data_IF_155367567387
#
_entry.id   IF_155367567387
#
_cell.length_a   1.000
_cell.length_b   1.000
_cell.length_c   1.000
_cell.angle_alpha   90.00
_cell.angle_beta   90.00
_cell.angle_gamma   90.00
#
_symmetry.space_group_name_H-M   'P 1'
#
loop_
_entity.id
_entity.type
_entity.pdbx_description
1 polymer ?
#
# COMPACT_ATOMS: atom_id res chain seq x y z
N UNK A 1 1.39 -6.47 -14.90
CA UNK A 1 0.27 -6.14 -15.04
C UNK A 1 0.22 -4.61 -15.16
N UNK A 2 -0.04 -3.62 -16.00
CA UNK A 2 0.11 -2.65 -16.64
C UNK A 2 -1.28 -1.91 -16.06
N UNK A 3 -0.80 -0.61 -14.90
CA UNK A 3 -1.60 -0.29 -14.36
C UNK A 3 -1.79 1.10 -15.10
N UNK A 4 -2.94 1.09 -15.56
CA UNK A 4 -3.28 2.34 -16.78
C UNK A 4 -3.95 3.32 -15.75
N UNK A 5 -3.38 4.80 -15.77
CA UNK A 5 -3.61 5.60 -15.35
C UNK A 5 -4.13 7.01 -16.04
N UNK A 6 -5.49 7.71 -16.22
CA UNK A 6 -5.79 8.05 -17.37
C UNK A 6 -5.48 9.62 -17.02
N UNK A 7 -4.96 10.02 -16.29
CA UNK A 7 -4.90 11.56 -15.77
C UNK A 7 -3.34 11.88 -16.05
N UNK A 8 -3.47 13.28 -17.17
CA UNK A 8 -2.01 13.87 -17.32
C UNK A 8 -1.17 14.41 -16.26
N UNK A 9 -1.12 14.41 -15.05
CA UNK A 9 -0.15 14.98 -14.00
C UNK A 9 -0.13 13.46 -12.51
N UNK A 10 0.19 12.42 -13.11
CA UNK A 10 0.16 11.53 -12.30
C UNK A 10 1.73 11.41 -11.90
N UNK A 11 2.21 11.49 -10.62
CA UNK A 11 3.53 11.09 -10.45
C UNK A 11 3.34 9.97 -9.55
N UNK A 12 4.10 8.85 -10.03
CA UNK A 12 4.10 8.15 -8.85
C UNK A 12 5.44 6.85 -9.01
N UNK A 13 5.69 6.16 -7.72
CA UNK A 13 6.65 5.34 -8.08
C UNK A 13 6.73 4.22 -7.67
N UNK A 14 6.81 3.08 -8.20
CA UNK A 14 7.01 1.38 -7.26
C UNK A 14 8.18 0.90 -7.39
N UNK A 15 8.76 0.80 -6.45
CA UNK A 15 9.91 -0.18 -6.41
C UNK A 15 10.21 -1.33 -6.92
N UNK A 16 11.09 -1.42 -7.00
CA UNK A 16 11.84 -3.64 -7.01
C UNK A 16 10.94 -4.50 -6.57
N UNK A 17 10.60 -5.32 -7.14
CA UNK A 17 9.90 -6.72 -6.60
C UNK A 17 8.39 -6.17 -5.76
N UNK A 18 7.87 -4.50 -6.26
CA UNK A 18 6.92 -4.57 -5.67
C UNK A 18 5.50 -5.18 -6.59
N UNK A 19 4.59 -4.99 -6.52
CA UNK A 19 2.93 -5.57 -7.73
C UNK A 19 2.07 -4.64 -7.27
N UNK A 20 1.32 -4.54 -8.39
CA UNK A 20 0.02 -3.93 -8.37
C UNK A 20 -0.72 -5.16 -9.25
N UNK A 21 -1.86 -5.93 -8.75
CA UNK A 21 -2.55 -7.02 -9.01
C UNK A 21 -3.95 -6.26 -9.82
N UNK A 22 -4.62 -7.00 -9.82
CA UNK A 22 -5.94 -6.65 -11.23
C UNK A 22 -6.98 -5.66 -10.62
N UNK A 23 -7.46 -4.77 -11.32
CA UNK A 23 -8.27 -3.50 -11.04
C UNK A 23 -8.05 -2.48 -10.21
N UNK A 24 -5.98 -2.35 -10.22
CA UNK A 24 -5.69 -1.55 -8.51
C UNK A 24 -5.49 -0.19 -9.59
N UNK A 25 -6.42 0.71 -8.85
CA UNK A 25 -6.34 2.15 -9.20
C UNK A 25 -5.18 2.78 -8.77
N UNK A 26 -4.21 3.44 -9.01
CA UNK A 26 -3.21 4.16 -8.26
C UNK A 26 -3.28 5.62 -9.42
N UNK A 27 -3.94 6.64 -8.48
CA UNK A 27 -4.09 8.47 -9.28
C UNK A 27 -3.26 9.04 -8.55
N UNK A 28 -2.22 9.65 -9.02
CA UNK A 28 -1.19 10.60 -8.21
C UNK A 28 -1.51 12.19 -8.88
N UNK A 29 -2.69 12.81 -9.44
CA UNK A 29 -3.20 13.85 -10.27
C UNK A 29 -2.84 15.26 -9.51
N UNK A 30 -2.42 15.41 -8.18
CA UNK A 30 -2.13 16.41 -7.57
C UNK A 30 -1.00 15.92 -6.56
N UNK A 31 -0.78 15.37 -6.26
CA UNK A 31 0.88 14.78 -5.26
C UNK A 31 1.35 13.72 -5.96
N UNK A 32 2.43 12.99 -5.11
CA UNK A 32 3.19 11.89 -5.39
C UNK A 32 2.48 10.31 -4.56
N UNK A 33 2.76 8.92 -5.45
CA UNK A 33 2.24 8.30 -4.83
C UNK A 33 3.60 7.56 -5.21
N UNK A 34 4.06 6.86 -3.82
CA UNK A 34 5.31 5.87 -3.84
C UNK A 34 4.56 4.10 -3.20
N UNK A 35 5.27 3.51 -3.51
CA UNK A 35 4.78 2.05 -3.19
C UNK A 35 6.58 1.34 -2.74
N UNK A 36 7.07 0.83 -2.00
CA UNK A 36 8.12 0.69 -1.37
C UNK A 36 8.66 -0.95 -1.97
N UNK A 37 9.60 -1.46 -1.90
CA UNK A 37 10.42 -2.79 -2.28
C UNK A 37 8.93 -4.34 -1.77
N UNK A 38 9.05 -5.23 -2.40
CA UNK A 38 8.47 -6.39 -2.07
C UNK A 38 7.32 -5.82 -1.58
N UNK A 39 6.39 -4.90 -1.60
CA UNK A 39 4.69 -4.45 -1.73
C UNK A 39 3.58 -4.88 -2.76
N UNK A 40 3.24 -5.06 -2.08
CA UNK A 40 1.87 -6.16 -2.85
C UNK A 40 0.56 -5.26 -2.80
N UNK A 41 -0.15 -4.36 -4.02
CA UNK A 41 -1.29 -4.05 -3.83
C UNK A 41 -2.28 -4.84 -4.71
N UNK A 42 -3.18 -5.78 -3.78
CA UNK A 42 -4.31 -6.38 -4.06
C UNK A 42 -5.18 -6.07 -4.95
N UNK A 43 -6.17 -7.05 -5.58
CA UNK A 43 -7.18 -6.44 -6.73
C UNK A 43 -7.99 -5.73 -5.94
N UNK A 44 -8.53 -4.71 -6.67
CA UNK A 44 -9.23 -3.52 -6.51
C UNK A 44 -9.22 -2.78 -5.45
N UNK A 45 -8.02 -2.37 -5.09
CA UNK A 45 -7.45 -1.56 -4.53
C UNK A 45 -7.18 -0.32 -4.81
N UNK A 46 -7.51 0.86 -3.89
CA UNK A 46 -7.35 2.47 -4.70
C UNK A 46 -6.12 3.20 -4.21
N UNK A 47 -5.11 3.79 -4.96
CA UNK A 47 -4.12 4.55 -4.27
C UNK A 47 -4.62 6.50 -4.48
N UNK A 48 -4.65 7.01 -3.49
CA UNK A 48 -4.68 8.20 -4.26
C UNK A 48 -4.23 9.19 -2.77
N UNK A 49 -4.31 10.47 -3.33
CA UNK A 49 -3.08 11.64 -2.78
C UNK A 49 -4.46 12.99 -2.33
N UNK A 50 -4.04 13.65 -1.86
CA UNK A 50 -4.90 15.10 -1.44
C UNK A 50 -3.23 15.90 -2.00
N UNK A 51 -3.68 17.35 -2.13
CA UNK A 51 -2.74 18.99 -2.13
C UNK A 51 -1.91 18.54 -1.55
N UNK A 52 -1.96 18.53 0.26
CA UNK A 52 -1.20 18.15 1.20
C UNK A 52 -0.53 17.32 1.59
N UNK A 53 -1.14 16.35 1.23
CA UNK A 53 -0.65 14.99 1.66
C UNK A 53 -0.23 13.72 0.61
N UNK A 54 0.91 13.61 0.29
CA UNK A 54 1.36 12.26 -0.38
C UNK A 54 0.40 10.89 -0.49
N UNK A 55 0.52 9.71 -1.06
CA UNK A 55 0.21 8.50 -0.27
C UNK A 55 1.54 7.61 -0.61
N UNK A 56 2.05 7.83 0.34
CA UNK A 56 3.46 6.51 0.62
C UNK A 56 3.07 5.65 1.77
N UNK A 57 3.82 4.19 0.66
CA UNK A 57 3.69 2.84 1.08
C UNK A 57 5.04 2.40 0.88
N UNK A 58 5.34 1.82 2.27
CA UNK A 58 7.07 1.48 2.67
C UNK A 58 7.33 0.29 2.13
N UNK A 59 8.51 0.00 2.85
CA UNK A 59 8.61 -1.72 2.11
C UNK A 59 8.10 -2.93 3.13
N UNK A 60 7.93 -4.19 2.30
CA UNK A 60 7.21 -5.42 2.57
C UNK A 60 5.86 -5.20 2.98
N UNK A 61 5.15 -4.22 2.38
CA UNK A 61 3.66 -3.67 3.10
C UNK A 61 2.50 -4.53 1.94
N UNK A 62 2.17 -5.49 2.77
CA UNK A 62 1.10 -6.19 2.55
C UNK A 62 -0.68 -5.23 2.31
N UNK A 63 -0.94 -4.67 0.80
CA UNK A 63 -2.49 -3.99 1.04
C UNK A 63 -3.07 -4.81 0.13
N UNK A 64 -4.37 -5.72 1.71
CA UNK A 64 -5.24 -6.51 1.06
C UNK A 64 -6.51 -6.08 0.12
N UNK A 65 -7.01 -6.92 -0.53
CA UNK A 65 -8.18 -6.54 -1.81
C UNK A 65 -9.33 -5.63 -1.25
N UNK A 66 -9.23 -4.97 -2.34
CA UNK A 66 -10.50 -3.41 -2.13
C UNK A 66 -9.88 -2.65 -1.10
N UNK A 67 -8.82 -2.45 -0.24
CA UNK A 67 -8.55 -1.70 0.39
C UNK A 67 -8.34 0.04 -0.19
N UNK A 68 -8.24 0.84 0.30
CA UNK A 68 -8.18 2.68 0.16
C UNK A 68 -6.92 3.04 0.98
N UNK A 69 -6.21 3.48 0.41
CA UNK A 69 -5.00 4.20 0.65
C UNK A 69 -5.42 5.74 0.09
N UNK A 70 -5.63 6.22 1.20
CA UNK A 70 -6.18 7.89 0.78
C UNK A 70 -4.80 8.89 1.01
N UNK A 71 -3.95 9.70 0.77
CA UNK A 71 -2.99 10.56 1.22
C UNK A 71 -2.23 10.72 2.72
N UNK A 72 -2.07 8.94 2.57
CA UNK A 72 -1.73 8.71 4.16
C UNK A 72 -0.37 8.10 3.80
N UNK A 73 0.32 7.95 4.94
CA UNK A 73 1.66 7.09 4.82
C UNK A 73 1.44 5.61 6.01
N UNK A 74 2.11 4.78 5.02
CA UNK A 74 1.99 3.61 5.68
C UNK A 74 3.44 2.63 5.77
N UNK A 75 4.00 2.78 6.92
CA UNK A 75 5.20 2.71 7.10
C UNK A 75 5.54 1.06 6.53
N UNK A 76 6.70 0.68 6.89
CA UNK A 76 7.39 -0.59 6.26
C UNK A 76 6.88 -1.51 7.26
N UNK A 77 7.13 -3.24 6.84
CA UNK A 77 6.10 -4.04 6.95
C UNK A 77 5.00 -4.42 7.65
N UNK A 78 3.79 -3.28 7.38
CA UNK A 78 2.74 -2.89 7.58
C UNK A 78 1.61 -4.31 6.48
N UNK A 79 0.57 -5.19 7.55
CA UNK A 79 -0.46 -5.55 6.52
C UNK A 79 -1.81 -4.57 6.84
N UNK A 80 -2.37 -4.53 5.88
CA UNK A 80 -3.36 -3.07 5.59
C UNK A 80 -4.45 -4.47 4.96
N UNK A 81 -5.07 -4.60 5.76
CA UNK A 81 -6.89 -5.63 5.56
C UNK A 81 -7.20 -5.17 4.90
N UNK A 82 -8.25 -6.19 3.87
CA UNK A 82 -9.01 -6.64 2.82
C UNK A 82 -10.11 -5.36 3.31
N UNK A 83 -10.84 -4.41 2.64
CA UNK A 83 -12.02 -3.15 2.66
C UNK A 83 -11.55 -2.42 3.48
N UNK A 84 -10.44 -2.75 4.12
CA UNK A 84 -9.73 -1.41 5.24
C UNK A 84 -9.79 -0.34 4.18
N UNK A 85 -10.27 1.13 5.00
CA UNK A 85 -9.60 2.87 4.79
C UNK A 85 -8.74 3.61 5.55
N UNK A 86 -7.88 3.88 4.85
CA UNK A 86 -7.09 4.47 5.57
C UNK A 86 -6.83 6.46 5.05
N UNK A 87 -7.20 7.16 5.90
CA UNK A 87 -7.68 8.58 5.11
C UNK A 87 -6.21 9.51 5.66
N UNK A 88 -6.82 10.92 4.80
CA UNK A 88 -5.64 11.68 4.76
C UNK A 88 -4.95 12.31 5.87
N UNK A 89 -3.67 12.36 5.56
CA UNK A 89 -2.34 12.62 7.18
C UNK A 89 -2.45 11.79 8.00
N UNK A 90 -3.10 10.28 7.88
CA UNK A 90 -2.72 9.42 9.05
C UNK A 90 -1.29 9.05 8.82
N UNK A 91 -0.59 7.39 9.45
CA UNK A 91 0.22 7.46 9.61
C UNK A 91 0.18 5.67 10.05
N UNK A 92 0.29 4.96 9.34
CA UNK A 92 0.35 3.09 10.18
C UNK A 92 1.95 3.23 10.64
N UNK A 93 2.25 3.01 11.43
CA UNK A 93 3.21 2.80 11.85
C UNK A 93 4.05 1.70 11.83
N UNK A 94 5.48 1.48 11.29
CA UNK A 94 6.19 -0.03 11.24
C UNK A 94 5.37 -1.28 11.88
N UNK A 95 5.49 -2.31 11.50
CA UNK A 95 4.91 -3.46 12.02
C UNK A 95 3.01 -3.79 12.19
N UNK A 96 2.58 -2.95 11.79
CA UNK A 96 1.37 -2.57 12.42
C UNK A 96 0.63 -3.31 11.44
N UNK A 97 -0.55 -4.06 12.26
CA UNK A 97 -1.64 -4.85 11.10
C UNK A 97 -3.08 -3.84 11.33
N UNK A 98 -4.18 -3.32 10.24
CA UNK A 98 -5.45 -2.52 10.03
C UNK A 98 -6.01 -3.86 9.91
N UNK A 99 -6.64 -4.16 10.66
CA UNK A 99 -7.91 -5.14 10.49
C UNK A 99 -8.90 -4.73 9.27
N UNK A 100 -9.08 -6.22 8.79
CA UNK A 100 -10.06 -6.16 7.76
C UNK A 100 -11.04 -4.63 7.76
N UNK A 101 -11.87 -4.01 6.84
CA UNK A 101 -12.86 -3.72 6.92
C UNK A 101 -12.86 -2.19 8.04
N UNK A 102 -11.90 -1.80 8.59
CA UNK A 102 -11.44 -1.16 9.65
C UNK A 102 -11.38 0.61 8.74
N UNK A 103 -11.60 1.46 9.83
CA UNK A 103 -12.07 2.81 8.93
C UNK A 103 -10.81 3.74 10.40
N UNK A 104 -9.38 3.96 9.19
CA UNK A 104 -8.41 4.53 10.31
C UNK A 104 -8.77 6.42 9.38
N UNK A 105 -9.21 6.90 10.51
CA UNK A 105 -9.85 8.26 10.54
C UNK A 105 -8.23 9.17 9.73
N UNK A 106 -8.98 10.57 9.42
CA UNK A 106 -8.10 11.42 9.27
C UNK A 106 -6.82 11.98 10.33
N UNK A 107 -5.65 12.06 10.08
CA UNK A 107 -4.74 13.05 10.81
C UNK A 107 -4.84 11.29 11.97
N UNK A 108 -4.85 10.13 12.30
CA UNK A 108 -4.58 9.17 12.79
C UNK A 108 -3.47 8.85 12.70
N UNK A 109 -2.49 8.97 13.86
CA UNK A 109 -1.53 8.31 14.27
C UNK A 109 -0.99 6.72 14.61
N UNK A 110 -1.19 5.84 14.17
CA UNK A 110 -0.67 4.35 14.63
C UNK A 110 0.44 4.00 15.04
N UNK A 111 0.67 3.63 16.31
CA UNK A 111 2.29 3.68 16.61
C UNK A 111 2.40 2.58 16.14
N UNK A 112 3.81 2.17 16.15
CA UNK A 112 4.73 0.89 15.39
C UNK A 112 3.93 -0.59 16.15
N UNK A 113 3.64 -0.95 15.54
CA UNK A 113 3.70 -2.42 15.96
C UNK A 113 1.96 -2.74 16.73
N UNK A 114 1.53 -2.21 16.10
CA UNK A 114 -0.32 -1.91 17.08
C UNK A 114 -1.05 -3.03 15.70
N UNK A 115 -2.18 -3.37 16.28
CA UNK A 115 -3.17 -3.87 15.81
C UNK A 115 -4.30 -2.69 15.91
N UNK A 116 -4.86 -2.60 14.75
CA UNK A 116 -5.96 -1.65 14.82
C UNK A 116 -6.99 -1.93 13.91
N UNK A 117 -8.67 -1.90 14.76
CA UNK A 117 -9.54 -2.31 14.18
C UNK A 117 -10.69 -1.65 14.50
N UNK A 118 -12.07 -1.37 14.02
CA UNK A 118 -13.18 -1.06 14.03
C UNK A 118 -13.60 -0.08 13.11
N UNK A 119 -14.42 0.71 13.28
CA UNK A 119 -15.26 2.14 12.63
C UNK A 119 -15.37 3.04 14.10
N UNK A 120 -14.76 4.67 13.87
CA UNK A 120 -13.53 4.19 13.64
C UNK A 120 -12.60 3.62 14.31
N UNK A 121 -11.00 2.80 13.32
CA UNK A 121 -10.15 2.06 13.85
C UNK A 121 -9.55 2.57 15.39
N UNK A 122 -9.43 1.70 16.25
CA UNK A 122 -8.83 2.17 17.65
C UNK A 122 -7.33 1.22 17.71
N UNK A 123 -6.73 1.46 18.56
CA UNK A 123 -5.43 0.60 18.65
C UNK A 123 -6.11 -0.38 19.73
N UNK A 124 -6.35 -2.24 19.24
CA UNK A 124 -6.69 -3.06 20.08
C UNK A 124 -5.76 -4.10 20.91
N UNK A 125 -4.72 -3.63 20.51
CA UNK A 125 -3.47 -4.27 21.50
C UNK A 125 -2.24 -3.85 20.78
N UNK A 126 -1.13 -4.03 21.05
CA UNK A 126 0.40 -4.31 20.49
C UNK A 126 0.56 -5.41 20.29
N UNK A 127 1.48 -5.50 19.44
CA UNK A 127 2.06 -7.03 18.64
C UNK A 127 3.20 -7.27 18.98
N UNK A 128 3.31 -8.25 18.99
CA UNK A 128 5.05 -8.70 19.20
C UNK A 128 5.68 -8.76 17.94
N UNK A 129 7.00 -8.55 18.39
CA UNK A 129 7.86 -8.25 16.95
C UNK A 129 8.07 -9.44 16.35
N UNK A 130 7.71 -10.78 17.11
CA UNK A 130 7.56 -11.94 16.02
C UNK A 130 6.72 -12.02 14.95
N UNK A 131 5.64 -11.00 14.94
CA UNK A 131 4.73 -10.71 14.13
C UNK A 131 5.14 -10.27 12.58
N UNK A 132 6.20 -9.22 12.65
CA UNK A 132 7.06 -9.16 11.40
C UNK A 132 7.50 -10.67 10.73
N UNK A 133 7.99 -11.64 10.83
CA UNK A 133 8.38 -12.36 10.17
C UNK A 133 6.93 -13.19 9.30
N UNK A 134 5.97 -12.75 9.99
CA UNK A 134 4.64 -13.32 9.03
C UNK A 134 4.45 -12.13 8.02
N UNK A 135 4.57 -10.74 8.07
CA UNK A 135 4.17 -9.81 7.47
C UNK A 135 5.20 -9.98 6.29
N UNK A 136 6.45 -9.76 6.45
CA UNK A 136 7.48 -10.17 5.86
C UNK A 136 7.30 -11.26 4.96
N UNK A 137 7.05 -12.84 5.88
CA UNK A 137 6.70 -13.54 4.88
C UNK A 137 5.74 -13.81 3.37
N UNK A 138 4.58 -13.05 4.35
CA UNK A 138 3.35 -13.27 3.00
C UNK A 138 3.55 -12.07 1.91
N UNK A 139 4.59 -10.60 2.07
CA UNK A 139 5.15 -9.77 1.38
C UNK A 139 5.41 -10.85 0.34
N UNK A 140 6.73 -11.22 0.96
CA UNK A 140 7.79 -12.27 -0.45
C UNK A 140 7.26 -13.17 -0.94
N UNK A 141 6.05 -13.92 -0.21
CA UNK A 141 5.24 -15.03 -0.91
C UNK A 141 4.40 -13.98 -2.33
N UNK A 142 4.05 -12.96 -1.99
CA UNK A 142 3.12 -12.63 -3.44
C UNK A 142 4.51 -11.90 -4.32
N UNK A 143 5.27 -11.52 -3.89
CA UNK A 143 6.83 -11.43 -5.10
C UNK A 143 6.72 -12.75 -5.80
N UNK A 144 6.92 -13.75 -5.32
CA UNK A 144 7.25 -15.21 -5.41
C UNK A 144 6.02 -15.88 -6.24
N UNK A 145 4.87 -15.77 -6.05
CA UNK A 145 3.55 -16.15 -6.57
C UNK A 145 3.67 -15.23 -8.42
N UNK A 146 3.96 -13.78 -8.57
CA UNK A 146 3.99 -13.73 -9.96
C UNK A 146 5.11 -13.94 -10.45
N UNK A 147 6.22 -13.71 -9.29
CA UNK A 147 7.44 -13.85 -10.39
C UNK A 147 7.76 -15.73 -11.22
N UNK A 148 7.69 -16.45 -10.08
CA UNK A 148 7.41 -17.99 -10.09
C UNK A 148 6.26 -18.61 -10.94
N UNK A 149 5.28 -18.08 -10.25
CA UNK A 149 4.22 -19.33 -10.70
C UNK A 149 3.51 -18.57 -12.48
N UNK A 150 3.66 -17.01 -12.40
CA UNK A 150 2.85 -16.74 -13.54
C UNK A 150 4.37 -16.22 -14.46
N UNK A 151 5.21 -16.15 -14.02
CA UNK A 151 6.64 -16.20 -14.94
C UNK A 151 7.04 -14.72 -15.46
N UNK A 152 6.36 -13.37 -14.72
CA UNK A 152 6.28 -12.58 -14.79
C UNK A 152 7.95 -11.94 -14.53
N UNK A 153 8.69 -11.20 -15.26
CA UNK A 153 10.51 -10.87 -14.53
C UNK A 153 10.07 -9.30 -13.87
N UNK A 154 10.50 -9.57 -12.74
CA UNK A 154 10.53 -8.56 -12.06
C UNK A 154 10.85 -6.90 -12.75
N UNK A 155 10.39 -6.40 -12.56
CA UNK A 155 11.28 -4.66 -12.47
C UNK A 155 12.52 -4.32 -11.43
N UNK A 156 13.40 -4.90 -11.71
CA UNK A 156 14.50 -4.81 -10.77
C UNK A 156 14.73 -2.97 -10.61
N UNK A 157 15.06 -2.37 -11.40
CA UNK A 157 15.08 -0.65 -11.42
C UNK A 157 13.20 -0.47 -10.97
N UNK A 158 12.53 -0.59 -10.67
CA UNK A 158 11.40 -0.29 -10.34
C UNK A 158 10.41 0.51 -11.81
N UNK A 159 9.19 1.02 -11.05
CA UNK A 159 8.62 1.54 -12.29
C UNK A 159 8.27 3.62 -12.01
N UNK A 160 8.53 3.91 -12.54
CA UNK A 160 8.22 5.78 -12.50
C UNK A 160 7.31 6.20 -13.32
N UNK A 161 6.20 6.68 -13.12
CA UNK A 161 5.31 7.57 -14.01
C UNK A 161 5.44 8.47 -13.58
N UNK A 162 5.63 9.70 -14.90
CA UNK A 162 5.70 10.98 -14.51
C UNK A 162 4.49 11.96 -15.62
N UNK A 163 3.28 11.45 -15.86
CA UNK A 163 2.36 11.80 -16.66
C UNK A 163 2.33 11.94 -17.81
N UNK A 164 3.24 11.06 -18.33
CA UNK A 164 3.27 10.81 -20.05
C UNK A 164 2.17 10.16 -21.06
N UNK A 165 1.59 11.48 -21.71
CA UNK A 165 0.50 10.83 -22.60
C UNK A 165 0.73 9.76 -22.75
N UNK A 166 -0.43 8.39 -22.70
CA UNK A 166 -0.22 7.10 -22.97
C UNK A 166 -1.43 7.95 -24.97
N UNK A 167 -0.46 7.32 -25.52
CA UNK A 167 -1.35 8.00 -27.17
C UNK A 167 -1.94 6.35 -27.43
#
# INVERSE_FOLDING_TARGET
TRVRSSAASDVYKRQEYSSAWFNVTIRGDVNRIEVGRYSNIQDNCCLHVADDYACIVGDFVTVGHGAILHACTVEDHCLIGMHATVLDGSVIGHGSIVAAGAVVTKGTKVPPFSLVAGIPAKVIKTLDESNLDNIHAQAVKYKDLWSKRHNIMPDIDGETYHGEKIV
#
